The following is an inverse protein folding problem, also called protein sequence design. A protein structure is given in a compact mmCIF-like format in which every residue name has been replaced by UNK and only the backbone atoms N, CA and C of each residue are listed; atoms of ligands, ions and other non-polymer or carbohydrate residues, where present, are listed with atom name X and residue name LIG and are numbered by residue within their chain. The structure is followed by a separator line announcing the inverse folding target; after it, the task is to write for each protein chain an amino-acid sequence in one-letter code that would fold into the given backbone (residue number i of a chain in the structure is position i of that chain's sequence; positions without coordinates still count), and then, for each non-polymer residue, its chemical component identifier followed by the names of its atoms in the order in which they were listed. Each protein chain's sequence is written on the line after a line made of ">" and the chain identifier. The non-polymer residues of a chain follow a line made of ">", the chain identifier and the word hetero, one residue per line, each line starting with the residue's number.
data_IF_674449088925
#
_entry.id   IF_674449088925
#
_cell.length_a   1.000
_cell.length_b   1.000
_cell.length_c   1.000
_cell.angle_alpha   90.00
_cell.angle_beta   90.00
_cell.angle_gamma   90.00
#
_symmetry.space_group_name_H-M   'P 1'
#
loop_
_entity.id
_entity.type
_entity.pdbx_description
1 polymer ?
#
# COMPACT_ATOMS: atom_id res chain seq x y z
N UNK A 1 23.90 -10.72 85.48
CA UNK A 1 22.97 -11.71 84.84
C UNK A 1 22.02 -10.24 84.58
N UNK A 2 21.66 -9.27 84.73
CA UNK A 2 20.90 -8.64 85.06
C UNK A 2 21.14 -7.61 83.48
N UNK A 3 22.36 -7.09 83.99
CA UNK A 3 23.35 -5.98 82.97
C UNK A 3 23.37 -6.70 81.85
N UNK A 4 23.82 -8.09 81.72
CA UNK A 4 23.93 -8.55 80.36
C UNK A 4 22.92 -8.87 79.80
N UNK A 5 21.85 -8.89 80.14
CA UNK A 5 20.62 -9.11 79.74
C UNK A 5 19.95 -7.97 78.60
N UNK A 6 19.89 -6.61 79.59
CA UNK A 6 19.94 -5.54 79.43
C UNK A 6 20.62 -5.16 77.89
N UNK A 7 22.13 -5.23 77.66
CA UNK A 7 23.20 -5.13 77.08
C UNK A 7 22.79 -6.04 75.65
N UNK A 8 22.41 -7.08 75.93
CA UNK A 8 21.65 -8.20 74.40
C UNK A 8 20.39 -7.31 73.91
N UNK A 9 19.72 -6.64 74.92
CA UNK A 9 18.31 -6.52 74.66
C UNK A 9 18.72 -5.42 73.73
N UNK A 10 19.41 -4.23 74.10
CA UNK A 10 20.17 -2.98 73.51
C UNK A 10 20.37 -3.26 72.29
N UNK A 11 21.42 -4.06 72.01
CA UNK A 11 21.81 -4.54 70.84
C UNK A 11 20.82 -4.96 69.93
N UNK A 12 20.11 -6.13 70.47
CA UNK A 12 18.48 -6.11 68.92
C UNK A 12 18.34 -5.61 68.86
N UNK A 13 17.52 -4.08 69.78
CA UNK A 13 16.89 -3.23 69.20
C UNK A 13 17.32 -1.99 68.28
N UNK A 14 18.57 -1.84 68.65
CA UNK A 14 20.01 -1.33 67.79
C UNK A 14 19.75 -2.15 65.93
N UNK A 15 19.80 -3.36 66.03
CA UNK A 15 19.99 -4.70 64.85
C UNK A 15 18.14 -4.19 63.88
N UNK A 16 17.20 -4.30 64.58
CA UNK A 16 15.91 -3.56 64.39
C UNK A 16 15.53 -2.63 63.57
N UNK A 17 16.20 -1.38 64.72
CA UNK A 17 15.82 -0.21 64.08
C UNK A 17 17.19 -0.37 62.53
N UNK A 18 18.10 -0.62 62.33
CA UNK A 18 19.20 -0.67 61.07
C UNK A 18 18.44 -1.81 60.13
N UNK A 19 17.70 -3.00 60.58
CA UNK A 19 16.83 -3.49 60.08
C UNK A 19 15.94 -2.85 59.24
N UNK A 20 15.12 -1.74 59.96
CA UNK A 20 13.90 -1.69 59.14
C UNK A 20 14.23 -0.24 58.63
N UNK A 21 15.24 0.17 58.56
CA UNK A 21 16.31 1.28 57.90
C UNK A 21 16.45 0.69 56.57
N UNK A 22 17.12 -0.16 56.65
CA UNK A 22 17.53 -1.29 55.48
C UNK A 22 16.19 -1.41 54.48
N UNK A 23 15.34 -1.70 55.05
CA UNK A 23 14.52 -2.49 54.56
C UNK A 23 13.21 -0.96 53.71
N UNK A 24 13.45 -0.30 53.98
CA UNK A 24 12.98 1.13 53.73
C UNK A 24 13.56 1.76 52.49
N UNK A 25 15.29 1.16 53.05
CA UNK A 25 15.59 2.09 51.94
C UNK A 25 15.84 0.96 50.33
N UNK A 26 15.66 -0.02 50.88
CA UNK A 26 15.53 -1.33 49.77
C UNK A 26 14.75 -1.10 48.85
N UNK A 27 13.26 -0.93 49.38
CA UNK A 27 11.66 -0.56 49.24
C UNK A 27 12.02 0.55 48.41
N UNK A 28 12.24 1.62 48.68
CA UNK A 28 12.40 2.73 48.10
C UNK A 28 13.33 2.89 46.37
N UNK A 29 14.74 1.77 46.98
CA UNK A 29 14.94 1.82 45.30
C UNK A 29 14.55 0.72 44.57
N UNK A 30 13.51 -0.21 45.01
CA UNK A 30 13.33 -0.99 44.30
C UNK A 30 11.66 -0.61 43.70
N UNK A 31 11.02 0.62 44.29
CA UNK A 31 10.18 1.13 43.42
C UNK A 31 10.56 2.16 42.74
N UNK A 32 12.02 2.60 42.76
CA UNK A 32 12.50 3.79 41.74
C UNK A 32 12.91 3.03 40.40
N UNK A 33 13.64 1.63 40.81
CA UNK A 33 13.64 0.48 39.40
C UNK A 33 12.60 0.21 38.98
N UNK A 34 11.53 -0.06 39.85
CA UNK A 34 10.35 -0.80 38.52
C UNK A 34 9.87 0.87 38.29
N UNK A 35 9.68 2.23 38.59
CA UNK A 35 9.20 3.83 38.07
C UNK A 35 9.92 3.79 36.30
N UNK A 36 11.55 3.47 36.63
CA UNK A 36 12.45 3.47 35.82
C UNK A 36 12.24 2.39 34.31
N UNK A 37 12.04 1.33 35.24
CA UNK A 37 11.86 -0.14 34.23
C UNK A 37 10.31 0.29 33.46
N UNK A 38 9.48 1.21 33.88
CA UNK A 38 8.02 1.07 33.60
C UNK A 38 7.99 2.00 32.55
N UNK A 39 8.94 3.20 32.45
CA UNK A 39 9.64 4.25 31.87
C UNK A 39 9.91 4.08 30.67
N UNK A 40 11.00 2.94 30.37
CA UNK A 40 11.74 2.01 29.79
C UNK A 40 10.76 1.30 28.96
N UNK A 41 10.08 0.53 29.38
CA UNK A 41 9.37 -0.27 28.57
C UNK A 41 8.43 0.98 27.64
N UNK A 42 7.59 2.00 28.28
CA UNK A 42 6.65 2.53 27.68
C UNK A 42 7.55 3.16 26.30
N UNK A 43 8.59 3.70 26.28
CA UNK A 43 9.40 4.36 25.45
C UNK A 43 10.01 3.40 24.13
N UNK A 44 10.14 2.11 24.73
CA UNK A 44 10.42 1.01 24.34
C UNK A 44 9.24 0.43 23.69
N UNK A 45 7.92 0.54 23.98
CA UNK A 45 6.54 0.60 22.96
C UNK A 45 6.67 1.23 21.70
N UNK A 46 6.29 2.63 22.65
CA UNK A 46 6.47 3.47 21.12
C UNK A 46 7.14 3.55 20.23
N UNK A 47 8.77 3.33 20.30
CA UNK A 47 9.63 3.41 19.50
C UNK A 47 9.16 1.80 18.88
N UNK A 48 8.76 0.85 19.13
CA UNK A 48 8.34 -0.12 18.08
C UNK A 48 7.15 0.11 17.26
N UNK A 49 6.14 0.40 17.82
CA UNK A 49 4.91 0.90 17.16
C UNK A 49 5.52 2.35 16.04
N UNK A 50 5.87 3.10 16.50
CA UNK A 50 6.60 4.02 15.49
C UNK A 50 7.36 3.39 14.28
N UNK A 51 8.46 2.40 14.88
CA UNK A 51 9.42 1.50 13.72
C UNK A 51 8.26 0.81 12.50
N UNK A 52 7.58 0.00 13.63
CA UNK A 52 6.30 -0.77 12.39
C UNK A 52 5.69 0.36 11.71
N UNK A 53 5.11 1.27 12.17
CA UNK A 53 4.62 2.62 11.26
C UNK A 53 5.77 2.86 9.94
N UNK A 54 6.59 3.01 10.13
CA UNK A 54 7.90 3.79 8.90
C UNK A 54 7.69 2.32 8.47
N UNK A 55 8.24 1.10 8.79
CA UNK A 55 8.34 -0.22 8.19
C UNK A 55 6.89 -0.77 6.89
N UNK A 56 5.79 -0.22 7.80
CA UNK A 56 4.61 -0.20 6.82
C UNK A 56 4.34 0.75 5.39
N UNK A 57 5.13 1.66 5.69
CA UNK A 57 5.31 2.50 4.94
C UNK A 57 6.11 3.01 3.90
N UNK A 58 7.05 1.77 4.09
CA UNK A 58 8.21 1.46 3.01
C UNK A 58 8.04 0.05 2.24
N UNK A 59 7.37 -1.00 2.69
CA UNK A 59 7.11 -2.31 2.75
C UNK A 59 5.68 -2.69 2.81
N UNK A 60 4.71 -3.65 1.60
CA UNK A 60 3.76 -4.09 2.07
C UNK A 60 3.64 -4.91 4.02
N UNK A 61 2.33 -4.90 4.21
CA UNK A 61 2.88 -5.53 5.47
C UNK A 61 2.87 -7.12 5.47
N UNK A 62 2.60 -7.92 4.46
CA UNK A 62 2.93 -8.93 4.13
C UNK A 62 4.83 -9.37 4.42
N UNK A 63 5.08 -8.22 3.46
CA UNK A 63 6.55 -8.37 3.21
C UNK A 63 7.28 -7.87 4.82
N UNK A 64 6.77 -7.19 5.08
CA UNK A 64 7.32 -6.34 6.60
C UNK A 64 6.99 -7.15 7.51
N UNK A 65 6.23 -7.67 8.03
CA UNK A 65 6.05 -9.25 8.73
C UNK A 65 6.84 -10.57 8.24
N UNK A 66 7.18 -10.82 7.39
CA UNK A 66 8.45 -11.27 6.65
C UNK A 66 9.71 -10.98 7.39
N UNK A 67 10.33 -10.01 7.34
CA UNK A 67 11.57 -9.41 7.48
C UNK A 67 11.55 -9.39 9.13
N UNK A 68 10.32 -9.01 9.74
CA UNK A 68 9.99 -9.09 11.64
C UNK A 68 10.31 -10.16 12.05
N UNK A 69 9.49 -10.99 11.24
CA UNK A 69 9.25 -12.52 12.26
C UNK A 69 10.71 -13.53 12.21
N UNK A 70 11.61 -13.28 11.05
CA UNK A 70 12.47 -14.49 10.85
C UNK A 70 13.70 -13.75 11.07
N UNK A 71 14.56 -14.42 12.30
CA UNK A 71 15.75 -14.40 12.78
C UNK A 71 16.58 -14.58 11.58
N UNK A 72 16.20 -14.51 10.26
CA UNK A 72 17.04 -14.69 9.05
C UNK A 72 18.17 -14.11 9.21
N UNK A 73 19.56 -14.50 9.16
CA UNK A 73 20.55 -14.02 8.79
C UNK A 73 20.62 -12.84 7.16
N UNK A 74 20.08 -11.99 6.99
CA UNK A 74 20.29 -10.78 5.87
C UNK A 74 21.02 -11.26 5.04
N UNK A 75 20.88 -12.40 3.97
CA UNK A 75 21.84 -12.77 2.51
C UNK A 75 20.39 -13.28 1.54
N UNK A 76 19.52 -13.71 1.81
CA UNK A 76 18.38 -13.92 1.01
C UNK A 76 17.60 -12.95 0.52
N UNK A 77 17.48 -12.70 -0.83
CA UNK A 77 16.38 -12.26 -1.65
C UNK A 77 15.09 -12.59 -0.98
N UNK A 78 13.89 -11.34 -0.59
CA UNK A 78 12.97 -11.76 -0.86
C UNK A 78 12.00 -12.12 -1.71
N UNK A 79 11.34 -12.62 -2.24
CA UNK A 79 10.64 -12.87 -3.74
C UNK A 79 9.34 -14.31 -3.79
N UNK A 80 8.58 -13.73 -4.26
CA UNK A 80 7.26 -14.83 -4.60
C UNK A 80 6.47 -14.64 -6.05
N UNK A 81 6.64 -15.78 -6.36
CA UNK A 81 5.95 -15.83 -7.70
C UNK A 81 4.38 -16.35 -7.69
N UNK A 82 3.49 -15.27 -8.08
CA UNK A 82 2.08 -15.14 -8.49
C UNK A 82 1.62 -15.61 -9.91
N UNK A 83 0.80 -16.68 -9.93
CA UNK A 83 0.62 -17.10 -11.20
C UNK A 83 -0.85 -16.13 -12.03
N UNK A 84 -1.71 -15.22 -11.09
CA UNK A 84 -2.78 -13.90 -11.45
C UNK A 84 -2.55 -13.26 -10.95
N UNK A 85 -2.20 -11.57 -11.15
CA UNK A 85 -2.29 -10.60 -10.76
C UNK A 85 -2.64 -9.16 -11.75
N UNK A 86 -3.64 -8.87 -11.17
CA UNK A 86 -4.20 -7.57 -12.05
C UNK A 86 -3.31 -6.72 -12.00
N UNK A 87 -3.01 -6.49 -12.46
CA UNK A 87 -2.05 -5.02 -13.20
C UNK A 87 -2.06 -3.71 -14.00
N UNK A 88 -2.38 -2.49 -13.04
CA UNK A 88 -2.81 -1.66 -13.68
C UNK A 88 -1.91 -0.38 -13.63
N UNK A 89 -1.62 0.38 -14.65
CA UNK A 89 -1.29 1.84 -15.23
C UNK A 89 -1.75 2.42 -15.49
N UNK A 90 -1.63 3.85 -14.72
CA UNK A 90 -2.68 5.22 -14.75
C UNK A 90 -1.86 6.19 -14.87
N UNK A 91 -1.69 7.22 -15.88
CA UNK A 91 -1.04 8.07 -16.24
C UNK A 91 -2.32 9.45 -16.45
N UNK A 92 -1.43 10.32 -16.31
CA UNK A 92 -1.86 11.73 -16.46
C UNK A 92 -1.15 12.73 -17.63
N UNK A 93 -1.67 12.20 -19.16
CA UNK A 93 -0.68 12.44 -20.05
C UNK A 93 -0.38 14.27 -19.95
N UNK A 94 -1.94 14.46 -19.83
CA UNK A 94 -1.61 16.38 -19.73
C UNK A 94 -0.57 16.80 -18.70
N UNK A 95 -0.21 16.25 -17.56
CA UNK A 95 0.73 16.68 -16.45
C UNK A 95 1.96 17.46 -16.81
N UNK A 96 2.34 16.51 -18.27
CA UNK A 96 3.65 17.04 -18.27
C UNK A 96 3.53 18.78 -18.89
N UNK A 97 2.66 19.05 -19.62
CA UNK A 97 2.06 19.77 -20.63
C UNK A 97 1.79 21.11 -19.09
N UNK A 98 1.39 20.71 -18.17
CA UNK A 98 0.91 21.83 -17.04
C UNK A 98 2.36 22.05 -16.23
N UNK A 99 3.02 21.04 -15.89
CA UNK A 99 4.65 21.35 -15.27
C UNK A 99 5.22 22.17 -16.32
N UNK A 100 5.17 23.54 -15.04
CA UNK A 100 5.62 24.96 -15.62
C UNK A 100 6.35 25.32 -14.69
N UNK A 101 8.18 25.10 -14.78
CA UNK A 101 9.35 26.18 -13.97
C UNK A 101 9.31 27.35 -13.90
N UNK A 102 8.70 28.20 -13.59
CA UNK A 102 8.40 29.61 -13.51
C UNK A 102 8.54 30.36 -12.26
N UNK A 103 9.08 31.17 -12.20
CA UNK A 103 9.17 32.15 -10.61
C UNK A 103 7.50 32.25 -10.06
N UNK A 104 6.81 32.55 -10.98
CA UNK A 104 5.69 32.78 -10.61
C UNK A 104 4.68 31.27 -10.01
N UNK A 105 5.35 30.15 -10.19
CA UNK A 105 5.08 28.77 -9.95
C UNK A 105 5.80 28.33 -8.53
N UNK A 106 6.70 29.45 -7.79
CA UNK A 106 7.62 29.15 -7.37
C UNK A 106 8.16 27.74 -7.32
N UNK A 107 8.89 27.81 -8.74
CA UNK A 107 10.19 26.64 -9.23
C UNK A 107 9.33 25.52 -9.28
N UNK A 108 8.02 25.19 -9.87
CA UNK A 108 6.98 24.08 -10.16
C UNK A 108 6.59 23.38 -9.31
N UNK A 109 6.81 24.06 -7.04
CA UNK A 109 6.38 23.44 -6.08
C UNK A 109 4.89 23.00 -6.08
N UNK A 110 4.55 24.21 -6.87
CA UNK A 110 2.75 24.54 -6.62
C UNK A 110 2.40 22.74 -8.07
N UNK A 111 2.82 22.59 -8.67
CA UNK A 111 2.68 21.32 -9.28
C UNK A 111 3.11 20.50 -8.75
N UNK A 112 3.54 19.91 -8.07
CA UNK A 112 3.97 18.75 -7.09
C UNK A 112 3.48 18.79 -6.38
N UNK A 113 2.64 19.63 -5.61
CA UNK A 113 1.55 19.91 -4.41
C UNK A 113 0.68 19.53 -5.14
N UNK A 114 0.21 19.69 -6.23
CA UNK A 114 -1.07 19.34 -7.21
C UNK A 114 -1.27 17.47 -7.42
N UNK A 115 -0.22 17.30 -7.76
CA UNK A 115 0.17 16.06 -8.15
C UNK A 115 0.24 15.06 -6.90
N UNK A 116 0.70 15.70 -5.84
CA UNK A 116 0.43 15.11 -4.48
C UNK A 116 -1.01 14.87 -4.00
N UNK A 117 -1.66 15.77 -4.12
CA UNK A 117 -2.92 15.95 -3.77
C UNK A 117 -3.79 15.00 -4.66
N UNK A 118 -3.65 15.10 -6.20
CA UNK A 118 -4.43 13.65 -7.25
C UNK A 118 -3.86 12.23 -6.51
N UNK A 119 -2.44 11.89 -6.02
CA UNK A 119 -2.04 11.03 -5.59
C UNK A 119 -2.97 10.39 -4.31
N UNK A 120 -2.84 11.18 -3.89
CA UNK A 120 -3.65 11.25 -1.77
C UNK A 120 -5.06 10.42 -2.19
N UNK A 121 -5.46 11.63 -3.30
CA UNK A 121 -7.13 10.93 -3.60
C UNK A 121 -7.27 9.71 -4.18
N UNK A 122 -6.18 9.16 -4.81
CA UNK A 122 -6.02 7.75 -5.27
C UNK A 122 -6.03 6.98 -4.13
N UNK A 123 -4.75 7.12 -3.42
CA UNK A 123 -4.28 6.22 -2.34
C UNK A 123 -5.81 6.44 -1.18
N UNK A 124 -6.68 6.92 -0.97
CA UNK A 124 -7.87 7.49 -0.26
C UNK A 124 -8.67 6.32 -0.29
N UNK A 125 -8.66 5.87 -2.01
CA UNK A 125 -9.91 4.97 -2.65
C UNK A 125 -9.58 3.49 -2.26
N UNK A 126 -7.81 3.39 -1.39
CA UNK A 126 -7.73 2.25 -1.83
C UNK A 126 -7.50 1.65 -0.13
N UNK A 127 -8.25 2.97 0.63
CA UNK A 127 -8.82 2.43 1.89
C UNK A 127 -10.51 1.68 2.14
N UNK A 128 -11.41 2.06 1.02
CA UNK A 128 -12.33 1.48 1.03
C UNK A 128 -12.36 -0.45 0.80
N UNK A 129 -13.19 -1.07 1.56
CA UNK A 129 -13.29 -2.36 2.17
C UNK A 129 -13.28 -3.12 0.40
N UNK A 130 -13.58 -3.01 -0.48
CA UNK A 130 -14.07 -3.47 -1.96
C UNK A 130 -12.57 -3.16 -2.49
N UNK A 131 -11.81 -2.65 -2.33
CA UNK A 131 -10.28 -2.05 -2.90
C UNK A 131 -9.10 -2.82 -2.02
N UNK A 132 -9.52 -3.60 -1.00
CA UNK A 132 -8.21 -3.60 0.38
C UNK A 132 -7.31 -4.58 -0.76
N UNK A 133 -7.65 -5.76 -1.46
CA UNK A 133 -6.95 -6.01 -2.07
C UNK A 133 -5.51 -5.88 -3.46
N UNK A 134 -6.27 -4.37 -3.44
CA UNK A 134 -5.37 -3.80 -4.52
C UNK A 134 -4.13 -2.99 -3.66
N UNK A 135 -2.90 -3.29 -3.87
CA UNK A 135 -1.74 -2.63 -3.80
C UNK A 135 -0.39 -1.77 -4.35
N UNK A 136 -0.96 -0.53 -4.15
CA UNK A 136 0.02 0.23 -4.60
C UNK A 136 1.66 0.04 -4.84
N UNK A 137 2.11 -0.10 -6.12
CA UNK A 137 3.42 -0.31 -5.79
C UNK A 137 4.38 0.98 -6.20
N UNK A 138 4.16 1.48 -7.09
CA UNK A 138 4.89 3.07 -6.80
C UNK A 138 4.41 3.81 -8.18
N UNK A 139 4.66 5.00 -7.34
CA UNK A 139 4.27 6.41 -8.54
C UNK A 139 5.78 6.65 -8.88
N UNK A 140 5.36 6.61 -10.46
CA UNK A 140 6.54 7.07 -11.14
C UNK A 140 6.33 7.90 -12.40
N UNK A 141 6.93 8.88 -11.65
CA UNK A 141 6.24 10.37 -12.58
C UNK A 141 4.97 10.74 -12.21
N UNK A 142 3.81 11.70 -13.26
CA UNK A 142 2.83 11.26 -13.35
C UNK A 142 1.64 9.94 -13.36
N UNK A 143 2.81 8.37 -13.91
CA UNK A 143 1.83 7.64 -13.53
C UNK A 143 1.97 6.72 -12.01
N UNK A 144 0.90 6.33 -11.78
CA UNK A 144 0.72 5.49 -10.51
C UNK A 144 0.60 4.28 -11.24
N UNK A 145 0.92 3.55 -10.38
CA UNK A 145 1.23 1.81 -10.67
C UNK A 145 0.62 1.02 -9.43
N UNK A 146 -0.32 0.28 -9.69
CA UNK A 146 -0.99 -0.55 -8.91
C UNK A 146 -1.11 -2.30 -9.41
N UNK A 147 -1.00 -3.13 -8.36
CA UNK A 147 -1.58 -4.37 -8.89
C UNK A 147 -2.51 -5.24 -7.20
N UNK A 148 -3.48 -6.26 -8.24
CA UNK A 148 -4.28 -6.62 -7.36
C UNK A 148 -4.21 -8.28 -6.92
N UNK A 149 -4.26 -8.92 -6.23
CA UNK A 149 -3.94 -10.01 -6.08
C UNK A 149 -2.98 -10.92 -5.63
N UNK A 150 -2.19 -10.09 -5.07
CA UNK A 150 -0.79 -10.62 -4.43
C UNK A 150 -0.73 -11.02 -3.04
N UNK A 151 -1.62 -10.76 -2.28
CA UNK A 151 -2.26 -11.16 -0.88
C UNK A 151 -3.37 -12.24 -0.77
N UNK A 152 -4.25 -12.44 -1.75
CA UNK A 152 -4.91 -12.73 -1.70
C UNK A 152 -5.18 -14.40 -1.75
N UNK A 153 -6.19 -15.18 -1.35
CA UNK A 153 -6.15 -16.59 -0.93
C UNK A 153 -6.79 -17.29 -2.50
N UNK A 154 -6.22 -18.22 -2.47
CA UNK A 154 -6.44 -18.62 -3.85
C UNK A 154 -7.72 -19.08 -4.49
N UNK A 155 -8.81 -18.75 -3.42
CA UNK A 155 -10.34 -19.24 -3.57
C UNK A 155 -10.96 -17.87 -4.54
N UNK A 156 -10.32 -16.97 -4.23
CA UNK A 156 -10.62 -15.22 -4.28
C UNK A 156 -10.28 -15.03 -5.52
N UNK A 157 -8.37 -15.80 -5.85
CA UNK A 157 -8.27 -15.48 -7.20
C UNK A 157 -8.59 -16.01 -8.13
N UNK A 158 -9.28 -17.67 -7.59
CA UNK A 158 -9.67 -18.16 -8.58
C UNK A 158 -11.44 -17.94 -9.10
N UNK A 159 -12.16 -16.80 -8.41
CA UNK A 159 -13.65 -16.11 -8.50
C UNK A 159 -12.74 -14.81 -9.45
N UNK A 160 -11.78 -14.85 -9.52
CA UNK A 160 -11.14 -13.38 -10.43
C UNK A 160 -11.64 -12.19 -9.34
N UNK A 161 -11.84 -12.05 -8.42
CA UNK A 161 -12.56 -11.17 -7.46
C UNK A 161 -11.33 -9.78 -7.55
N UNK A 162 -10.43 -9.94 -7.67
CA UNK A 162 -8.50 -9.62 -7.92
C UNK A 162 -8.95 -8.46 -9.16
N UNK A 163 -9.37 -8.95 -10.57
CA UNK A 163 -9.51 -8.13 -11.59
C UNK A 163 -10.98 -7.81 -11.71
N UNK A 164 -12.25 -7.76 -10.87
CA UNK A 164 -13.09 -6.92 -10.80
C UNK A 164 -12.73 -5.78 -10.12
N UNK A 165 -12.20 -6.43 -9.01
CA UNK A 165 -11.86 -5.07 -7.85
C UNK A 165 -10.70 -3.75 -8.98
N UNK A 166 -10.11 -4.17 -9.39
CA UNK A 166 -9.05 -3.53 -10.40
C UNK A 166 -9.68 -2.55 -11.27
N UNK A 167 -10.62 -3.39 -12.21
CA UNK A 167 -11.65 -3.00 -13.25
C UNK A 167 -12.15 -1.67 -12.37
N UNK A 168 -13.01 -1.94 -10.90
CA UNK A 168 -13.72 -0.99 -10.12
C UNK A 168 -13.17 0.08 -9.76
N UNK A 169 -11.86 -0.28 -9.42
CA UNK A 169 -10.89 0.87 -8.79
C UNK A 169 -10.49 1.47 -10.09
N UNK A 170 -10.07 1.38 -11.24
CA UNK A 170 -9.80 2.22 -12.50
C UNK A 170 -10.91 3.14 -13.05
N UNK A 171 -12.43 2.54 -12.46
CA UNK A 171 -13.34 3.41 -12.85
C UNK A 171 -13.60 4.80 -11.93
N UNK A 172 -13.00 4.11 -10.69
CA UNK A 172 -13.19 5.19 -9.84
C UNK A 172 -12.72 6.58 -9.36
N UNK A 173 -11.30 5.38 -9.87
CA UNK A 173 -9.86 6.92 -10.55
C UNK A 173 -10.50 7.96 -11.28
N UNK A 174 -10.87 7.22 -12.13
CA UNK A 174 -11.75 8.21 -13.16
C UNK A 174 -12.73 9.63 -12.82
N UNK A 175 -13.77 8.45 -11.98
CA UNK A 175 -14.55 9.88 -11.28
C UNK A 175 -13.65 10.52 -10.42
N UNK A 176 -12.95 10.28 -9.43
CA UNK A 176 -11.84 10.85 -8.33
C UNK A 176 -11.44 11.95 -9.36
N UNK A 177 -10.47 11.87 -10.68
CA UNK A 177 -9.70 12.98 -11.08
C UNK A 177 -10.70 13.96 -11.47
N UNK A 178 -12.34 13.64 -11.81
CA UNK A 178 -13.25 14.35 -12.28
C UNK A 178 -14.03 15.52 -11.42
N UNK A 179 -13.42 15.22 -9.92
CA UNK A 179 -13.68 15.34 -8.83
C UNK A 179 -12.63 16.32 -8.67
N UNK A 180 -11.19 16.24 -8.66
CA UNK A 180 -10.36 16.87 -8.52
C UNK A 180 -10.21 18.09 -9.76
N UNK A 181 -10.70 18.19 -10.62
CA UNK A 181 -10.97 19.12 -12.01
C UNK A 181 -11.65 20.06 -11.58
N UNK A 182 -12.61 19.69 -10.57
CA UNK A 182 -13.99 20.22 -10.74
C UNK A 182 -13.30 21.25 -9.32
N UNK A 183 -12.54 20.95 -8.63
CA UNK A 183 -12.45 21.50 -7.19
C UNK A 183 -11.20 22.78 -7.42
N UNK A 184 -10.41 21.96 -8.38
CA UNK A 184 -8.84 22.88 -8.74
C UNK A 184 -9.27 23.32 -9.91
N UNK A 185 -10.14 23.70 -10.53
CA UNK A 185 -10.24 24.35 -12.05
C UNK A 185 -9.27 24.11 -12.78
N UNK A 186 -8.89 22.70 -13.11
CA UNK A 186 -8.04 21.86 -13.82
C UNK A 186 -8.67 21.17 -14.58
N UNK A 187 -7.85 20.75 -15.73
CA UNK A 187 -8.31 19.92 -16.51
C UNK A 187 -7.39 18.89 -16.87
N UNK A 188 -7.13 17.71 -15.97
CA UNK A 188 -6.72 16.63 -16.38
C UNK A 188 -6.95 15.67 -16.51
N UNK A 189 -6.07 14.74 -17.57
CA UNK A 189 -7.32 13.90 -18.54
C UNK A 189 -6.35 11.99 -17.60
N UNK A 190 -7.30 11.32 -17.41
CA UNK A 190 -6.44 10.54 -17.29
C UNK A 190 -6.36 9.00 -18.13
N UNK A 191 -5.54 8.18 -18.42
CA UNK A 191 -5.27 7.28 -19.38
C UNK A 191 -5.05 5.80 -18.58
N UNK A 192 -5.22 4.88 -18.77
CA UNK A 192 -5.33 3.27 -17.77
C UNK A 192 -5.46 2.35 -19.08
N UNK A 193 -4.00 1.66 -18.56
CA UNK A 193 -4.05 0.50 -18.70
C UNK A 193 -3.83 -0.51 -17.86
N UNK A 194 -5.18 -1.92 -18.36
CA UNK A 194 -5.21 -2.77 -17.41
C UNK A 194 -4.66 -4.41 -18.06
N UNK A 195 -4.21 -5.11 -17.03
CA UNK A 195 -3.76 -6.67 -17.80
C UNK A 195 -4.16 -7.62 -16.61
N UNK A 196 -3.65 -8.97 -16.75
CA UNK A 196 -4.16 -9.89 -16.23
C UNK A 196 -3.27 -10.67 -16.51
N UNK A 197 -1.96 -11.15 -15.01
CA UNK A 197 -0.97 -12.30 -15.90
C UNK A 197 -0.40 -12.44 -14.66
N UNK A 198 0.71 -13.94 -14.58
CA UNK A 198 2.11 -13.97 -14.08
C UNK A 198 2.89 -12.88 -13.66
N UNK A 199 3.19 -12.82 -12.05
CA UNK A 199 4.52 -12.06 -12.09
C UNK A 199 5.34 -12.80 -10.86
N UNK A 200 6.67 -12.21 -10.60
CA UNK A 200 7.51 -12.34 -9.61
C UNK A 200 7.87 -10.97 -8.87
N UNK A 201 6.77 -10.91 -7.77
CA UNK A 201 6.95 -9.98 -6.54
C UNK A 201 8.82 -10.07 -6.13
N UNK A 202 8.72 -9.03 -5.25
CA UNK A 202 10.76 -9.38 -4.12
C UNK A 202 10.58 -8.10 -4.11
N UNK A 203 11.70 -7.78 -3.14
CA UNK A 203 12.47 -6.64 -2.75
C UNK A 203 13.49 -6.47 -3.11
N UNK A 204 13.92 -5.38 -3.74
CA UNK A 204 15.17 -4.98 -4.04
C UNK A 204 15.81 -4.01 -3.59
N UNK A 205 17.28 -4.26 -3.16
CA UNK A 205 18.32 -2.93 -2.58
C UNK A 205 18.81 -2.93 -1.38
N UNK A 206 20.33 -2.73 -1.12
CA UNK A 206 20.69 -3.26 0.40
C UNK A 206 20.52 -1.97 1.37
N UNK A 207 20.40 -0.39 0.69
CA UNK A 207 20.75 0.48 1.37
C UNK A 207 19.28 1.09 1.52
N UNK A 208 18.35 0.56 0.12
CA UNK A 208 16.95 1.83 -0.53
C UNK A 208 16.38 0.61 -0.58
N UNK A 209 15.39 -0.70 0.87
CA UNK A 209 14.57 -1.70 -0.26
C UNK A 209 13.89 -1.23 -0.84
N UNK A 210 13.47 -1.45 -1.99
CA UNK A 210 11.99 -1.31 -2.85
C UNK A 210 11.34 -2.84 -3.17
N UNK A 211 10.12 -2.75 -2.87
CA UNK A 211 9.56 -4.19 -3.22
C UNK A 211 8.69 -3.52 -4.41
N UNK A 212 8.75 -4.55 -5.55
CA UNK A 212 8.55 -4.25 -7.04
C UNK A 212 7.86 -5.64 -7.44
N UNK A 213 7.41 -5.96 -8.64
CA UNK A 213 7.14 -6.48 -9.66
C UNK A 213 7.35 -6.91 -10.54
N UNK A 214 7.61 -7.62 -11.13
CA UNK A 214 8.74 -8.31 -12.55
C UNK A 214 7.95 -9.22 -13.35
N UNK A 215 7.38 -9.26 -14.43
CA UNK A 215 7.06 -9.95 -15.04
C UNK A 215 6.93 -9.35 -16.97
N UNK A 216 6.43 -10.65 -17.48
CA UNK A 216 5.89 -9.95 -19.01
C UNK A 216 4.55 -9.45 -18.81
N UNK A 217 3.67 -9.62 -18.14
CA UNK A 217 2.49 -9.02 -17.93
C UNK A 217 2.53 -7.75 -17.20
N UNK A 218 3.45 -7.46 -16.53
CA UNK A 218 3.81 -5.89 -16.05
C UNK A 218 4.06 -5.12 -17.23
N UNK A 219 5.34 -5.63 -17.94
CA UNK A 219 5.37 -5.05 -19.48
C UNK A 219 3.98 -4.51 -20.16
N UNK A 220 3.45 -5.87 -20.26
CA UNK A 220 2.29 -5.78 -21.33
C UNK A 220 1.22 -4.72 -20.72
N UNK A 221 0.75 -4.86 -19.39
CA UNK A 221 -0.19 -3.29 -18.90
C UNK A 221 0.65 -2.00 -18.69
N UNK A 222 1.62 -2.07 -18.79
CA UNK A 222 2.38 -0.61 -19.24
C UNK A 222 1.90 -0.01 -20.73
N UNK A 223 2.33 -1.20 -21.92
CA UNK A 223 1.80 -0.65 -23.07
C UNK A 223 0.66 -0.78 -23.18
N UNK A 224 -0.34 -1.01 -22.84
CA UNK A 224 -2.05 -1.14 -22.20
C UNK A 224 -2.52 0.67 -22.31
N UNK A 225 -1.76 1.43 -21.50
CA UNK A 225 -1.62 2.60 -21.08
C UNK A 225 -0.71 3.61 -21.91
N UNK A 226 0.74 3.54 -22.33
CA UNK A 226 1.06 4.07 -23.10
C UNK A 226 0.89 3.75 -24.59
N UNK A 227 0.29 2.99 -24.89
CA UNK A 227 -0.56 2.74 -26.38
C UNK A 227 -1.83 3.29 -25.99
N UNK A 228 -2.26 3.52 -25.02
CA UNK A 228 -4.08 4.06 -24.64
C UNK A 228 -4.52 5.29 -25.41
N UNK A 229 -5.43 5.49 -25.70
CA UNK A 229 -6.32 6.73 -25.87
C UNK A 229 -6.74 7.28 -24.43
N UNK A 230 -6.20 9.04 -24.33
CA UNK A 230 -6.63 9.53 -23.35
C UNK A 230 -8.56 9.27 -23.17
N UNK A 231 -8.80 9.86 -21.37
CA UNK A 231 -9.67 9.66 -20.93
C UNK A 231 -10.48 8.28 -21.48
N UNK A 232 -9.64 7.41 -21.98
CA UNK A 232 -10.29 5.73 -21.59
C UNK A 232 -9.15 4.89 -20.81
N UNK A 233 -10.06 3.76 -20.62
CA UNK A 233 -9.24 2.69 -20.06
C UNK A 233 -8.94 1.42 -20.43
N UNK A 234 -8.12 1.19 -21.53
CA UNK A 234 -7.20 -0.08 -22.00
C UNK A 234 -7.10 -0.92 -20.96
N UNK A 235 -8.32 -2.51 -21.57
CA UNK A 235 -7.71 -3.62 -21.26
C UNK A 235 -7.38 -4.81 -22.63
N UNK A 236 -6.40 -5.66 -21.67
CA UNK A 236 -6.47 -7.12 -22.86
C UNK A 236 -6.94 -8.10 -22.90
N UNK A 237 -7.05 -8.78 -23.95
CA UNK A 237 -8.00 -9.59 -23.99
C UNK A 237 -8.34 -10.65 -23.41
N UNK A 238 -7.33 -10.83 -22.28
CA UNK A 238 -7.34 -11.80 -21.22
C UNK A 238 -8.41 -11.53 -19.95
N UNK A 239 -8.05 -9.93 -19.73
CA UNK A 239 -9.00 -9.08 -19.09
C UNK A 239 -10.54 -9.01 -19.43
N UNK A 240 -10.82 -9.13 -21.03
CA UNK A 240 -11.82 -8.54 -21.55
C UNK A 240 -12.58 -10.38 -21.46
N UNK A 241 -12.04 -11.41 -21.54
CA UNK A 241 -12.48 -12.67 -21.35
C UNK A 241 -12.94 -12.96 -19.73
N UNK A 242 -12.42 -12.10 -19.02
CA UNK A 242 -13.25 -12.52 -17.68
C UNK A 242 -14.63 -11.47 -17.38
N UNK A 243 -14.15 -10.14 -17.59
CA UNK A 243 -15.23 -8.71 -17.46
C UNK A 243 -16.02 -8.61 -17.88
N UNK A 244 -16.04 -9.61 -19.36
CA UNK A 244 -17.60 -9.60 -19.96
C UNK A 244 -18.80 -10.29 -19.38
N UNK A 245 -18.20 -11.59 -19.59
CA UNK A 245 -19.14 -12.48 -18.62
C UNK A 245 -19.83 -11.86 -17.23
N UNK A 246 -19.38 -11.04 -16.75
CA UNK A 246 -19.64 -9.90 -15.21
C UNK A 246 -20.38 -9.48 -15.82
N UNK A 247 -20.63 -8.89 -16.64
CA UNK A 247 -21.45 -7.79 -17.56
C UNK A 247 -20.82 -6.23 -17.34
N UNK A 248 -19.67 -6.33 -17.42
CA UNK A 248 -18.75 -4.51 -17.96
C UNK A 248 -18.93 -4.25 -19.56
N UNK A 249 -19.62 -3.35 -19.42
CA UNK A 249 -19.60 -3.05 -21.05
C UNK A 249 -18.16 -2.60 -21.52
N UNK A 250 -18.24 -3.12 -22.38
CA UNK A 250 -16.72 -2.98 -23.19
C UNK A 250 -16.88 -2.42 -24.72
N UNK A 251 -16.17 -2.17 -25.55
CA UNK A 251 -15.79 -1.16 -26.47
C UNK A 251 -14.37 -2.55 -27.22
N UNK A 252 -14.48 -2.52 -28.25
CA UNK A 252 -13.61 -3.26 -29.12
C UNK A 252 -12.43 -2.64 -29.74
N UNK A 253 -11.43 -1.94 -29.62
CA UNK A 253 -10.57 -0.98 -29.84
C UNK A 253 -9.69 -1.69 -31.19
N UNK A 254 -9.53 -2.99 -31.22
CA UNK A 254 -9.14 -3.38 -32.56
C UNK A 254 -7.60 -4.15 -32.13
N UNK A 255 -6.49 -4.41 -33.10
CA UNK A 255 -5.86 -4.81 -32.97
C UNK A 255 -4.36 -3.75 -32.79
N UNK A 256 -3.55 -3.91 -31.88
CA UNK A 256 -2.62 -2.92 -31.68
C UNK A 256 -1.38 -3.25 -31.37
N UNK A 257 0.08 -2.94 -31.98
CA UNK A 257 1.19 -3.50 -32.32
C UNK A 257 1.98 -3.58 -30.85
N UNK A 258 2.23 -4.54 -29.94
CA UNK A 258 3.16 -4.34 -28.70
C UNK A 258 4.19 -5.19 -28.90
N UNK A 259 5.57 -4.13 -28.80
CA UNK A 259 7.16 -4.72 -28.93
C UNK A 259 6.91 -5.81 -28.07
N UNK A 260 7.14 -6.88 -28.87
CA UNK A 260 7.76 -8.07 -28.35
C UNK A 260 6.41 -9.44 -28.07
N UNK A 261 5.28 -9.05 -27.96
CA UNK A 261 4.12 -9.13 -28.31
C UNK A 261 3.33 -9.62 -29.69
N UNK A 262 3.81 -8.73 -30.34
CA UNK A 262 3.34 -8.84 -32.08
C UNK A 262 1.69 -7.73 -31.80
N UNK A 263 1.21 -8.19 -32.93
CA UNK A 263 -0.20 -7.64 -33.00
C UNK A 263 -1.47 -8.23 -31.69
N UNK A 264 -1.73 -7.49 -30.80
CA UNK A 264 -3.04 -7.74 -29.69
C UNK A 264 -4.26 -7.05 -29.76
N UNK A 265 -5.26 -8.12 -29.65
CA UNK A 265 -6.56 -7.54 -29.25
C UNK A 265 -6.89 -7.27 -28.44
N UNK A 266 -7.51 -6.04 -28.19
CA UNK A 266 -7.42 -4.92 -27.00
C UNK A 266 -8.72 -4.49 -27.21
N UNK A 267 -9.28 -3.96 -26.18
CA UNK A 267 -10.46 -3.40 -25.66
C UNK A 267 -10.64 -1.99 -24.59
N UNK A 268 -11.71 -1.03 -24.97
CA UNK A 268 -12.27 -0.12 -23.93
C UNK A 268 -12.47 -0.59 -22.79
N UNK A 269 -12.75 -0.22 -21.68
CA UNK A 269 -13.84 -0.74 -20.76
C UNK A 269 -14.50 0.57 -20.39
N UNK A 270 -15.98 0.57 -20.67
CA UNK A 270 -16.95 1.72 -20.90
C UNK A 270 -17.46 2.38 -19.44
N UNK A 271 -17.14 1.68 -18.59
CA UNK A 271 -18.65 1.90 -17.45
C UNK A 271 -18.54 0.35 -16.57
N UNK A 272 -19.06 0.75 -15.38
CA UNK A 272 -19.60 -0.13 -13.82
C UNK A 272 -20.47 -1.05 -14.90
N UNK A 273 -20.46 -2.50 -14.21
CA UNK A 273 -20.76 -3.81 -14.03
C UNK A 273 -22.98 -3.61 -14.45
N UNK A 274 -23.43 -3.69 -15.27
CA UNK A 274 -24.45 -3.96 -15.18
C UNK A 274 -25.17 -4.64 -14.48
N UNK A 275 -26.06 -4.26 -13.44
CA UNK A 275 -26.73 -4.98 -12.26
C UNK A 275 -27.99 -6.21 -13.54
N UNK A 276 -27.77 -7.20 -12.65
CA UNK A 276 -28.82 -8.49 -13.53
C UNK A 276 -30.29 -7.65 -12.99
N UNK A 277 -30.92 -6.49 -13.13
CA UNK A 277 -31.99 -6.41 -12.29
C UNK A 277 -32.95 -5.02 -12.59
N UNK A 278 -32.18 -3.79 -13.29
CA UNK A 278 -32.59 -2.79 -13.59
C UNK A 278 -33.49 -2.51 -15.20
N UNK A 279 -33.98 -3.61 -15.58
CA UNK A 279 -34.83 -3.70 -16.69
C UNK A 279 -36.41 -4.15 -16.38
N UNK A 280 -37.40 -3.21 -15.31
CA UNK A 280 -38.36 -2.91 -15.73
C UNK A 280 -38.53 -1.63 -14.99
N UNK A 281 -39.67 -1.00 -15.55
CA UNK A 281 -40.54 0.27 -15.41
C UNK A 281 -39.99 1.38 -15.89
N UNK A 282 -39.64 1.14 -17.07
CA UNK A 282 -40.76 2.50 -17.55
C UNK A 282 -41.09 2.07 -19.28
N UNK A 283 -42.69 2.38 -18.90
CA UNK A 283 -43.59 2.68 -19.76
C UNK A 283 -44.28 3.58 -19.24
#
# INVERSE_FOLDING_TARGET
>A
LKTVVMLVLCLYIVVLVIHGFQTEATSRLDFLWKLQAMEEKEDMEDLQAYNRKLLGNILPAHVAEYFLSSDHRNEDLYHEQRDSVGIMFASIPNFSEFYMELEANNEGVECLRLLNEIIADFDELLSEDEFKCIEKIKTTGYTYMAAAGLTMAPEDIARNVHVVAMADYALRMKEQLHHVNEHSFNHFKIRIGLNVGPVVAGVIGAKKPHYDIWGNAVNVASRMDSTGEVEKIQVTQEMYSILEPLGYPMECRGYISVKGKGDMLTYFLTGRRKEAGSASNKL
#
